data_IF_067602942341
#
_entry.id   IF_067602942341
#
_cell.length_a   1.000
_cell.length_b   1.000
_cell.length_c   1.000
_cell.angle_alpha   90.00
_cell.angle_beta   90.00
_cell.angle_gamma   90.00
#
_symmetry.space_group_name_H-M   'P 1'
#
loop_
_entity.id
_entity.type
_entity.pdbx_description
1 polymer ?
#
# COMPACT_ATOMS: atom_id res chain seq x y z
N UNK A 1 2.65 -18.12 10.41
CA UNK A 1 4.19 -17.53 9.78
C UNK A 1 4.02 -16.18 9.72
N UNK A 2 4.19 -15.40 10.53
CA UNK A 2 3.87 -13.78 10.17
C UNK A 2 4.68 -12.88 9.24
N UNK A 3 5.73 -13.62 9.31
CA UNK A 3 7.19 -12.77 8.03
C UNK A 3 6.62 -12.76 6.66
N UNK A 4 5.95 -13.68 6.20
CA UNK A 4 5.57 -13.68 5.16
C UNK A 4 4.76 -12.94 4.47
N UNK A 5 3.51 -12.07 5.72
CA UNK A 5 2.70 -11.62 5.66
C UNK A 5 3.46 -10.04 5.75
N UNK A 6 4.68 -10.18 5.93
CA UNK A 6 5.22 -8.38 5.65
C UNK A 6 5.98 -8.35 4.28
N UNK A 7 6.06 -9.65 3.81
CA UNK A 7 6.46 -9.76 2.36
C UNK A 7 6.13 -8.64 1.51
N UNK A 8 6.47 -8.18 0.93
CA UNK A 8 6.57 -6.60 -0.77
C UNK A 8 5.90 -7.89 -1.22
N UNK A 9 5.35 -8.98 -1.28
CA UNK A 9 4.79 -9.62 -2.51
C UNK A 9 3.14 -9.26 -1.88
N UNK A 10 3.01 -9.40 -0.93
CA UNK A 10 1.12 -9.33 -0.19
C UNK A 10 0.65 -7.61 -0.78
N UNK A 11 1.77 -7.18 -0.46
CA UNK A 11 1.58 -5.62 -1.12
C UNK A 11 1.43 -5.06 -2.80
N UNK A 12 2.17 -5.90 -3.01
CA UNK A 12 2.02 -5.88 -4.74
C UNK A 12 1.03 -6.83 -5.43
N UNK A 13 0.83 -8.12 -4.61
CA UNK A 13 -0.86 -8.91 -5.37
C UNK A 13 -1.79 -7.74 -5.10
N UNK A 14 -1.90 -7.17 -3.91
CA UNK A 14 -2.95 -6.05 -4.14
C UNK A 14 -3.23 -4.90 -5.10
N UNK A 15 -1.88 -4.33 -5.22
CA UNK A 15 -1.57 -3.36 -6.38
C UNK A 15 -2.13 -3.67 -7.30
N UNK A 16 -1.89 -4.71 -7.82
CA UNK A 16 -1.99 -5.76 -9.23
C UNK A 16 -4.08 -6.20 -9.22
N UNK A 17 -4.16 -6.63 -7.78
CA UNK A 17 -5.67 -6.67 -8.28
C UNK A 17 -6.34 -5.51 -8.36
N UNK A 18 -5.79 -4.54 -7.90
CA UNK A 18 -6.33 -3.03 -7.80
C UNK A 18 -6.41 -2.96 -9.20
N UNK A 19 -5.29 -2.78 -9.83
CA UNK A 19 -5.53 -2.64 -11.66
C UNK A 19 -6.44 -3.14 -12.35
N UNK A 20 -6.59 -4.50 -11.89
CA UNK A 20 -7.27 -5.33 -12.32
C UNK A 20 -8.70 -4.80 -12.35
N UNK A 21 -9.44 -4.89 -11.06
CA UNK A 21 -10.61 -4.16 -10.88
C UNK A 21 -11.23 -2.94 -11.58
N UNK A 22 -10.26 -2.17 -11.65
CA UNK A 22 -10.18 -0.82 -12.32
C UNK A 22 -10.79 -1.58 -14.18
N UNK A 23 -9.84 -2.10 -14.59
CA UNK A 23 -9.75 -2.83 -15.74
C UNK A 23 -11.33 -3.45 -16.45
N UNK A 24 -11.72 -3.87 -14.78
CA UNK A 24 -13.27 -4.64 -15.24
C UNK A 24 -14.18 -3.48 -15.06
N UNK A 25 -14.11 -2.52 -15.10
CA UNK A 25 -14.95 -1.35 -14.67
C UNK A 25 -15.34 -1.21 -13.84
N UNK A 26 -14.95 -1.88 -12.25
CA UNK A 26 -14.92 -1.73 -10.75
C UNK A 26 -15.00 -0.15 -10.75
N UNK A 27 -14.22 0.75 -10.88
CA UNK A 27 -13.62 1.66 -10.18
C UNK A 27 -12.19 1.85 -9.92
N UNK A 28 -12.04 2.65 -8.39
CA UNK A 28 -10.55 2.28 -8.03
C UNK A 28 -10.95 1.54 -6.60
N UNK A 29 -10.28 0.31 -6.57
CA UNK A 29 -10.46 -0.60 -5.47
C UNK A 29 -9.98 0.24 -4.33
N UNK A 30 -11.15 0.64 -3.36
CA UNK A 30 -10.43 1.14 -2.13
C UNK A 30 -10.01 0.23 -0.79
N UNK A 31 -10.43 -0.72 -0.78
CA UNK A 31 -9.79 -2.00 0.30
C UNK A 31 -10.13 -3.02 -0.66
N UNK A 32 -9.75 -4.53 -0.33
CA UNK A 32 -9.45 -5.88 -0.38
C UNK A 32 -9.34 -6.44 1.22
N UNK A 33 -10.36 -7.94 0.89
CA UNK A 33 -10.35 -8.20 2.45
C UNK A 33 -9.79 -9.76 1.74
N UNK A 34 -8.74 -10.62 2.28
CA UNK A 34 -8.13 -11.64 1.85
C UNK A 34 -8.44 -12.80 2.98
N UNK A 35 -8.99 -13.71 2.99
CA UNK A 35 -9.17 -15.00 3.57
C UNK A 35 -8.29 -15.98 3.41
N UNK A 36 -7.51 -16.70 4.32
CA UNK A 36 -6.75 -18.10 4.18
C UNK A 36 -7.23 -18.65 5.51
N UNK A 37 -6.66 -19.86 5.30
CA UNK A 37 -6.93 -20.78 6.36
C UNK A 37 -6.40 -20.26 8.13
N UNK A 38 -4.81 -19.33 8.04
CA UNK A 38 -4.44 -19.26 9.07
C UNK A 38 -4.39 -17.87 9.25
N UNK A 39 -4.73 -16.89 8.13
CA UNK A 39 -4.48 -15.19 8.31
C UNK A 39 -5.72 -14.67 7.97
N UNK A 40 -6.34 -13.43 8.00
CA UNK A 40 -6.75 -12.50 7.36
C UNK A 40 -6.13 -10.92 6.91
N UNK A 41 -6.05 -11.11 5.92
CA UNK A 41 -5.46 -9.49 5.37
C UNK A 41 -6.51 -8.80 5.05
N UNK A 42 -6.34 -7.46 5.42
CA UNK A 42 -7.50 -6.25 5.31
C UNK A 42 -6.17 -5.16 4.59
N UNK A 43 -6.75 -4.74 3.40
CA UNK A 43 -5.80 -4.48 2.74
C UNK A 43 -6.27 -2.89 2.44
N UNK A 44 -5.86 -1.30 2.64
CA UNK A 44 -6.42 -0.25 1.95
C UNK A 44 -5.55 0.38 0.92
N UNK A 45 -5.82 1.14 0.42
CA UNK A 45 -5.40 1.91 -0.58
C UNK A 45 -5.97 3.75 0.12
N UNK A 46 -5.09 4.80 0.32
CA UNK A 46 -4.86 5.86 0.19
C UNK A 46 -4.09 6.61 -0.32
N UNK A 47 -5.04 7.61 -0.99
CA UNK A 47 -4.65 8.49 -2.18
C UNK A 47 -5.00 9.69 -1.81
N UNK A 48 -4.27 10.66 -1.36
CA UNK A 48 -4.74 11.97 -1.15
C UNK A 48 -4.38 12.72 -2.94
N UNK A 49 -5.31 13.96 -3.07
CA UNK A 49 -4.69 14.22 -3.92
C UNK A 49 -4.07 15.24 -4.28
N UNK A 50 -3.16 15.43 -2.93
CA UNK A 50 -1.90 16.51 -2.57
C UNK A 50 -0.96 15.91 -3.13
N UNK A 51 -0.73 14.49 -3.11
CA UNK A 51 0.22 13.31 -2.93
C UNK A 51 0.36 12.70 -3.96
N UNK A 52 0.97 12.83 -5.01
CA UNK A 52 1.11 11.82 -6.20
C UNK A 52 1.52 9.79 -5.55
N UNK A 53 1.90 9.79 -4.60
CA UNK A 53 1.99 8.62 -3.98
C UNK A 53 1.13 7.86 -3.02
N UNK A 54 0.50 6.53 -3.42
CA UNK A 54 -0.32 6.19 -2.86
C UNK A 54 0.28 5.62 -1.33
N UNK A 55 -0.59 5.61 -0.07
CA UNK A 55 -0.02 5.32 0.74
C UNK A 55 -0.99 3.54 0.92
N UNK A 56 -0.74 2.64 1.38
CA UNK A 56 -1.01 1.09 1.37
C UNK A 56 -1.36 0.73 3.14
N UNK A 57 -2.42 0.26 3.47
CA UNK A 57 -2.49 0.03 4.91
C UNK A 57 -3.05 -1.28 4.84
N UNK A 58 -1.95 -2.27 5.57
CA UNK A 58 -2.22 -3.80 5.96
C UNK A 58 -1.92 -4.41 6.55
N UNK A 59 -3.41 -4.72 7.64
CA UNK A 59 -3.60 -5.47 8.83
C UNK A 59 -3.78 -6.67 8.50
N UNK A 60 -2.92 -7.45 9.21
CA UNK A 60 -3.04 -8.77 9.30
C UNK A 60 -3.60 -9.68 10.88
N UNK A 61 -4.44 -9.76 10.83
CA UNK A 61 -5.07 -10.44 11.91
C UNK A 61 -5.56 -12.14 11.89
N UNK A 62 -5.70 -12.77 13.13
CA UNK A 62 -5.81 -14.64 12.99
C UNK A 62 -7.43 -14.42 12.26
N UNK A 63 -7.81 -16.10 11.62
CA UNK A 63 -8.67 -15.96 11.47
C UNK A 63 -10.43 -15.39 11.72
N UNK A 64 -10.14 -15.51 13.11
CA UNK A 64 -11.18 -15.43 14.03
C UNK A 64 -11.53 -13.48 14.12
N UNK A 65 -10.48 -13.03 13.71
CA UNK A 65 -10.55 -11.36 13.84
C UNK A 65 -11.88 -10.87 13.40
N UNK A 66 -12.32 -9.63 14.32
CA UNK A 66 -13.34 -8.99 13.69
C UNK A 66 -13.09 -7.81 12.47
N UNK A 67 -13.49 -8.11 11.18
CA UNK A 67 -13.08 -7.42 10.15
C UNK A 67 -14.01 -6.45 10.15
N UNK A 68 -15.52 -6.39 10.62
CA UNK A 68 -16.09 -4.81 10.84
C UNK A 68 -15.11 -3.83 11.61
N UNK A 69 -14.50 -4.24 12.86
CA UNK A 69 -13.54 -3.69 13.35
C UNK A 69 -12.75 -2.78 12.82
N UNK A 70 -12.08 -3.51 11.97
CA UNK A 70 -11.06 -3.46 11.27
C UNK A 70 -11.42 -2.38 10.19
N UNK A 71 -12.12 -2.77 9.09
CA UNK A 71 -12.61 -1.59 8.34
C UNK A 71 -13.04 -0.28 9.22
N UNK A 72 -13.83 -0.03 10.47
CA UNK A 72 -14.10 0.80 10.98
C UNK A 72 -12.96 1.67 11.55
N UNK A 73 -11.79 1.39 11.77
CA UNK A 73 -10.73 1.58 12.13
C UNK A 73 -9.93 2.42 10.92
N UNK A 74 -10.28 2.03 10.00
CA UNK A 74 -9.51 2.79 8.22
C UNK A 74 -9.69 4.38 8.74
N UNK A 75 -11.10 4.57 8.53
CA UNK A 75 -11.28 6.44 8.14
C UNK A 75 -10.84 7.05 9.57
N UNK A 76 -10.84 6.68 10.98
CA UNK A 76 -9.93 6.67 12.15
C UNK A 76 -8.57 6.77 11.91
N UNK A 77 -7.52 6.06 11.13
CA UNK A 77 -6.28 6.40 10.60
C UNK A 77 -6.01 7.14 9.60
N UNK A 78 -6.84 7.51 8.52
CA UNK A 78 -6.40 8.47 7.95
C UNK A 78 -5.78 9.99 8.09
N UNK A 79 -6.42 10.99 9.14
CA UNK A 79 -5.97 11.83 9.22
C UNK A 79 -4.67 11.57 9.57
N UNK A 80 -3.74 10.60 10.45
CA UNK A 80 -2.60 10.20 10.18
C UNK A 80 -1.79 9.68 9.05
N UNK A 81 -2.19 9.17 8.44
CA UNK A 81 -1.84 9.15 6.88
C UNK A 81 -1.64 9.15 5.96
N UNK A 82 -2.72 10.78 5.85
CA UNK A 82 -2.61 12.21 5.11
C UNK A 82 -1.11 12.73 5.50
N UNK A 83 -0.69 13.27 7.13
CA UNK A 83 0.43 13.48 7.69
C UNK A 83 1.50 12.77 7.18
N UNK A 84 1.69 11.14 7.16
CA UNK A 84 2.52 10.06 6.39
C UNK A 84 2.84 10.97 5.27
N UNK A 85 1.78 10.96 4.28
CA UNK A 85 2.28 10.73 2.87
C UNK A 85 2.99 12.34 2.56
N UNK A 86 2.92 13.06 2.91
CA UNK A 86 4.20 14.19 1.98
C UNK A 86 5.46 13.37 2.73
N UNK A 87 5.92 13.06 3.87
CA UNK A 87 6.98 12.73 4.25
C UNK A 87 7.41 11.60 3.36
N UNK A 88 6.78 10.39 3.70
CA UNK A 88 7.27 9.60 3.06
C UNK A 88 7.46 9.86 1.10
N UNK A 89 6.42 10.52 0.37
CA UNK A 89 7.02 10.91 -1.00
C UNK A 89 7.93 12.14 -0.74
N UNK A 90 8.55 12.79 0.17
CA UNK A 90 9.87 13.85 -0.02
C UNK A 90 11.03 12.72 0.50
N UNK A 91 11.32 11.77 1.17
CA UNK A 91 12.09 10.72 1.33
C UNK A 91 12.31 9.94 -0.30
N UNK A 92 11.07 9.54 -0.88
CA UNK A 92 11.50 9.10 -1.87
C UNK A 92 12.08 9.82 -3.28
N UNK A 93 11.74 11.29 -3.51
CA UNK A 93 12.31 12.36 -3.86
C UNK A 93 13.73 12.77 -3.31
N UNK A 94 14.05 12.28 -2.36
CA UNK A 94 15.30 12.84 -1.56
C UNK A 94 16.36 11.79 -2.24
N UNK A 95 16.11 10.27 -2.10
CA UNK A 95 16.44 8.93 -2.73
C UNK A 95 16.68 8.93 -4.23
N UNK A 96 15.59 9.66 -5.12
CA UNK A 96 15.91 9.27 -6.11
C UNK A 96 16.49 10.66 -6.70
N UNK A 97 16.63 11.59 -6.39
CA UNK A 97 17.57 12.43 -6.25
C UNK A 97 19.42 12.05 -6.16
N UNK A 98 19.40 11.12 -4.65
CA UNK A 98 20.75 10.82 -4.38
C UNK A 98 21.12 9.38 -5.60
N UNK A 99 20.29 8.56 -5.82
CA UNK A 99 20.39 7.83 -7.01
C UNK A 99 20.41 7.96 -8.12
N UNK A 100 20.35 9.32 -8.91
CA UNK A 100 20.91 9.67 -9.77
C UNK A 100 22.18 10.57 -10.00
N UNK A 101 22.50 10.67 -8.57
CA UNK A 101 24.20 11.18 -8.47
C UNK A 101 25.04 10.09 -8.26
N UNK A 102 24.56 9.05 -7.65
CA UNK A 102 25.29 7.71 -8.10
C UNK A 102 25.69 6.96 -9.52
N UNK A 103 25.17 7.74 -10.30
CA UNK A 103 25.05 6.72 -11.66
C UNK A 103 26.40 8.01 -12.34
N UNK A 104 27.18 7.90 -11.67
CA UNK A 104 28.57 8.46 -13.12
C UNK A 104 28.89 7.75 -14.29
N UNK A 105 28.39 8.60 -15.27
CA UNK A 105 28.80 8.87 -16.32
C UNK A 105 28.86 7.13 -16.81
N UNK A 106 28.28 6.31 -17.37
CA UNK A 106 28.95 5.31 -17.77
C UNK A 106 27.53 4.39 -19.10
N UNK A 107 27.90 4.59 -20.59
CA UNK A 107 27.58 3.69 -21.37
C UNK A 107 26.23 4.26 -21.70
N UNK A 108 25.88 5.12 -23.34
CA UNK A 108 25.20 4.81 -23.91
C UNK A 108 26.33 4.28 -25.53
N UNK A 109 24.93 2.60 -25.36
CA UNK A 109 25.38 2.13 -27.32
C UNK A 109 24.28 2.28 -27.55
#
# INVERSE_FOLDING_TARGET
MPDQAMSLYVVSAFINSSEQATKLGMGALNWMVTRSQDVVICQFSFSDNKTQIPIFLTVIGTPDCNVGSIIALEPLLRPFLARLAPQAASRLRSEAIMSRNTDGQYFRV
#
